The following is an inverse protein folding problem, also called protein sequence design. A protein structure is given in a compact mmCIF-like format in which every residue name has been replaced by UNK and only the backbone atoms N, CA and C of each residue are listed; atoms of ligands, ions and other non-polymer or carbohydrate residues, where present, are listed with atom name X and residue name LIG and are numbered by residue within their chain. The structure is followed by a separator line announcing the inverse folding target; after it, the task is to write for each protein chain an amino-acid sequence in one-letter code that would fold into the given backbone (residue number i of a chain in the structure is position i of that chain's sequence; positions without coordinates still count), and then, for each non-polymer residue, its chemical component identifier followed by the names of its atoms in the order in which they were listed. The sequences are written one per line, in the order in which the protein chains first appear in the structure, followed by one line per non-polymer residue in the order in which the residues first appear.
data_IF_631792034373
#
_entry.id   IF_631792034373
#
_cell.length_a   1.000
_cell.length_b   1.000
_cell.length_c   1.000
_cell.angle_alpha   90.00
_cell.angle_beta   90.00
_cell.angle_gamma   90.00
#
_symmetry.space_group_name_H-M   'P 1'
#
loop_
_entity.id
_entity.type
_entity.pdbx_description
1 polymer ?
#
# COMPACT_ATOMS: atom_id res chain seq x y z
N UNK A 1 18.35 -10.94 -11.68
CA UNK A 1 17.28 -9.97 -11.84
C UNK A 1 16.34 -10.29 -10.59
N UNK A 2 16.17 -8.83 -10.32
CA UNK A 2 15.03 -8.84 -9.05
C UNK A 2 14.01 -7.73 -9.48
N UNK A 3 12.46 -8.60 -9.44
CA UNK A 3 11.81 -7.70 -9.59
C UNK A 3 11.04 -7.11 -8.42
N UNK A 4 10.67 -5.85 -8.52
CA UNK A 4 10.09 -5.04 -6.94
C UNK A 4 8.33 -4.56 -7.33
N UNK A 5 8.03 -5.36 -6.94
CA UNK A 5 5.86 -5.26 -7.28
C UNK A 5 5.57 -4.37 -6.37
N UNK A 6 5.34 -3.08 -6.30
CA UNK A 6 4.93 -2.33 -5.35
C UNK A 6 3.41 -1.37 -5.74
N UNK A 7 2.82 -1.24 -4.19
CA UNK A 7 1.67 -0.34 -4.80
C UNK A 7 1.75 0.59 -3.46
N UNK A 8 1.38 1.89 -3.91
CA UNK A 8 1.62 2.70 -2.80
C UNK A 8 0.15 4.69 -2.71
N UNK A 9 -0.20 4.28 -2.50
CA UNK A 9 -0.98 5.44 -2.29
C UNK A 9 -0.51 6.89 -1.93
N UNK A 10 0.10 6.72 -0.46
CA UNK A 10 0.74 8.21 0.12
C UNK A 10 1.99 8.22 -0.23
N UNK A 11 2.92 7.47 -0.86
CA UNK A 11 4.10 7.70 -0.99
C UNK A 11 4.67 6.30 -0.59
N UNK A 12 4.79 5.99 0.92
CA UNK A 12 5.60 5.04 1.99
C UNK A 12 5.95 4.06 0.96
N UNK A 13 5.70 3.50 0.55
CA UNK A 13 5.50 2.13 0.05
C UNK A 13 6.65 2.45 -1.14
N UNK A 14 6.34 3.02 -1.95
CA UNK A 14 7.26 3.41 -3.00
C UNK A 14 8.30 4.18 -2.48
N UNK A 15 8.60 4.67 -1.55
CA UNK A 15 9.41 5.45 -1.11
C UNK A 15 10.85 3.65 -0.57
N UNK A 16 10.05 3.13 -0.17
CA UNK A 16 10.64 2.41 0.83
C UNK A 16 11.22 1.26 -0.65
N UNK A 17 10.49 0.90 -1.36
CA UNK A 17 10.41 0.15 -2.33
C UNK A 17 11.76 0.68 -3.33
N UNK A 18 12.05 2.20 -3.96
CA UNK A 18 13.05 2.82 -4.32
C UNK A 18 14.16 2.73 -3.29
N UNK A 19 14.44 2.92 -1.50
CA UNK A 19 15.33 2.73 -0.87
C UNK A 19 15.82 0.72 -1.15
N UNK A 20 14.84 0.19 -1.39
CA UNK A 20 16.02 -1.32 -1.55
C UNK A 20 16.29 -1.50 -3.18
N UNK A 21 15.64 -0.70 -3.86
CA UNK A 21 16.34 -0.83 -5.60
C UNK A 21 17.73 -0.30 -5.56
N UNK A 22 18.34 0.51 -4.33
CA UNK A 22 19.13 1.20 -4.61
C UNK A 22 19.94 0.35 -4.57
N UNK A 23 19.84 -0.74 -3.70
CA UNK A 23 20.67 -1.69 -2.46
C UNK A 23 20.62 -2.94 -3.08
N UNK A 24 20.13 -3.36 -3.96
CA UNK A 24 20.09 -4.69 -4.88
C UNK A 24 20.43 -4.38 -6.01
N UNK A 25 20.92 -5.41 -6.41
CA UNK A 25 21.64 -5.24 -7.32
C UNK A 25 20.15 -5.59 -8.73
N UNK A 26 20.57 -4.94 -9.86
CA UNK A 26 20.00 -5.06 -10.80
C UNK A 26 18.06 -5.33 -10.42
N UNK A 27 17.47 -4.14 -9.69
CA UNK A 27 16.33 -4.39 -9.08
C UNK A 27 15.19 -3.40 -10.06
N UNK A 28 14.66 -3.99 -10.27
CA UNK A 28 13.25 -3.38 -11.36
C UNK A 28 12.35 -3.11 -10.32
N UNK A 29 11.62 -2.19 -10.43
CA UNK A 29 10.52 -1.33 -9.55
C UNK A 29 9.25 -1.32 -10.77
N UNK A 30 8.03 -2.22 -10.21
CA UNK A 30 7.05 -2.53 -11.11
C UNK A 30 5.61 -2.20 -10.15
N UNK A 31 5.10 -0.97 -10.84
CA UNK A 31 3.66 -0.43 -10.11
C UNK A 31 2.76 -1.85 -10.44
N UNK A 32 2.25 -2.17 -9.11
CA UNK A 32 1.18 -2.98 -9.38
C UNK A 32 -0.37 -2.77 -9.92
N UNK A 33 -0.61 -1.19 -9.82
CA UNK A 33 -1.73 -0.49 -10.40
C UNK A 33 -1.35 -0.34 -11.87
N UNK A 34 -0.51 -1.03 -12.33
CA UNK A 34 -0.38 -0.78 -14.22
C UNK A 34 -1.25 -2.27 -14.87
N UNK A 35 -1.29 -3.01 -13.94
CA UNK A 35 -2.10 -4.16 -14.11
C UNK A 35 -3.54 -4.43 -14.10
N UNK A 36 -4.00 -4.55 -15.65
CA UNK A 36 -5.50 -4.52 -15.75
C UNK A 36 -6.37 -5.63 -14.92
N UNK A 37 -7.39 -5.76 -15.25
CA UNK A 37 -8.44 -6.41 -14.50
C UNK A 37 -8.43 -7.73 -14.34
N UNK A 38 -8.21 -7.92 -15.72
CA UNK A 38 -8.33 -9.43 -16.51
C UNK A 38 -6.60 -9.86 -16.80
N UNK A 39 -5.52 -8.97 -16.68
CA UNK A 39 -4.31 -9.80 -17.16
C UNK A 39 -3.93 -10.83 -16.48
N UNK A 40 -2.92 -11.50 -17.13
CA UNK A 40 -2.42 -12.43 -16.53
C UNK A 40 -0.97 -11.95 -16.22
N UNK A 41 -0.33 -12.16 -15.05
CA UNK A 41 0.94 -11.77 -14.81
C UNK A 41 1.79 -12.73 -14.81
N UNK A 42 3.26 -12.48 -15.58
CA UNK A 42 3.91 -13.84 -15.20
C UNK A 42 5.39 -13.08 -14.89
N UNK A 43 6.33 -13.39 -14.22
CA UNK A 43 7.95 -13.20 -14.05
C UNK A 43 8.70 -14.03 -13.88
N UNK A 44 9.68 -14.15 -14.87
CA UNK A 44 10.34 -14.85 -15.05
C UNK A 44 12.07 -14.59 -14.12
N UNK A 45 11.96 -13.30 -13.30
CA UNK A 45 12.95 -12.52 -12.31
C UNK A 45 13.05 -14.36 -11.61
N UNK A 46 14.39 -13.85 -11.12
CA UNK A 46 14.91 -14.88 -10.10
C UNK A 46 14.57 -14.98 -8.74
N UNK A 47 14.37 -13.57 -8.70
CA UNK A 47 14.18 -12.83 -7.09
C UNK A 47 13.05 -11.64 -7.56
N UNK A 48 11.99 -11.94 -6.37
CA UNK A 48 10.11 -11.41 -6.43
C UNK A 48 10.03 -10.88 -5.00
N UNK A 49 10.48 -9.50 -5.00
CA UNK A 49 9.69 -8.72 -4.38
C UNK A 49 8.07 -8.03 -3.79
N UNK A 50 7.41 -7.91 -2.65
CA UNK A 50 6.35 -7.28 -2.85
C UNK A 50 6.62 -6.18 -1.64
N UNK A 51 5.95 -4.51 -2.42
CA UNK A 51 6.43 -3.86 -0.91
C UNK A 51 5.12 -3.03 -1.16
N UNK A 52 4.40 -3.24 -0.15
CA UNK A 52 2.72 -2.69 0.40
C UNK A 52 2.70 -1.94 1.28
N UNK A 53 1.28 -1.64 1.56
CA UNK A 53 0.62 -0.82 2.90
C UNK A 53 -0.31 -1.77 2.71
N UNK A 54 -0.64 -1.47 4.17
CA UNK A 54 -1.35 -2.31 5.10
C UNK A 54 -2.95 -1.21 5.03
N UNK A 55 -4.03 -2.25 4.53
CA UNK A 55 -5.55 -1.16 4.54
C UNK A 55 -6.23 -1.89 5.23
N UNK A 56 -6.43 -0.97 5.87
CA UNK A 56 -7.62 -1.77 7.42
C UNK A 56 -7.35 -3.13 7.60
N UNK A 57 -6.02 -3.37 8.15
CA UNK A 57 -6.06 -4.36 8.40
C UNK A 57 -5.82 -5.59 8.03
N UNK A 58 -5.84 -5.18 6.40
CA UNK A 58 -5.39 -6.31 5.77
C UNK A 58 -4.82 -5.67 4.46
N UNK A 59 -4.92 -6.79 3.06
CA UNK A 59 -3.82 -5.96 1.80
C UNK A 59 -5.24 -5.42 1.13
N UNK A 60 -4.28 -4.17 0.34
CA UNK A 60 -5.36 -4.03 -0.44
C UNK A 60 -5.88 -4.41 -1.29
N UNK A 61 -7.48 -4.41 -1.84
CA UNK A 61 -7.98 -5.24 -3.17
C UNK A 61 -7.11 -5.59 -4.47
N UNK A 62 -6.55 -4.01 -4.76
CA UNK A 62 -5.40 -4.03 -6.03
C UNK A 62 -4.48 -5.18 -5.85
N UNK A 63 -3.32 -5.09 -4.59
CA UNK A 63 -2.37 -6.03 -3.97
C UNK A 63 -2.82 -7.45 -3.93
N UNK A 64 -4.16 -7.67 -3.23
CA UNK A 64 -4.70 -9.07 -3.45
C UNK A 64 -5.19 -9.67 -4.82
N UNK A 65 -6.03 -8.54 -5.64
CA UNK A 65 -5.91 -9.05 -7.12
C UNK A 65 -5.12 -9.74 -7.99
N UNK A 66 -3.89 -8.55 -7.81
CA UNK A 66 -2.49 -9.30 -8.58
C UNK A 66 -1.77 -10.23 -7.79
N UNK A 67 -1.76 -10.46 -6.65
CA UNK A 67 -1.35 -12.32 -6.01
C UNK A 67 -2.05 -12.85 -6.51
N UNK A 68 -3.51 -13.17 -6.50
CA UNK A 68 -4.43 -14.11 -7.42
C UNK A 68 -4.29 -14.38 -8.86
N UNK A 69 -3.46 -13.54 -9.23
CA UNK A 69 -3.06 -13.36 -11.08
C UNK A 69 -1.69 -14.04 -11.44
N UNK A 70 -0.69 -13.30 -10.36
CA UNK A 70 0.90 -13.72 -10.89
C UNK A 70 1.00 -14.97 -10.28
N UNK A 71 1.85 -15.28 -11.69
CA UNK A 71 2.66 -16.85 -11.81
C UNK A 71 4.19 -16.08 -12.02
N UNK A 72 4.89 -16.71 -11.00
CA UNK A 72 6.38 -16.28 -10.82
C UNK A 72 7.47 -17.71 -11.56
N UNK A 73 8.59 -17.71 -11.48
CA UNK A 73 9.44 -18.52 -11.44
C UNK A 73 9.00 -19.44 -11.18
N UNK A 74 9.30 -21.04 -10.88
CA UNK A 74 9.39 -21.59 -10.12
C UNK A 74 10.76 -21.99 -9.23
N UNK A 75 11.01 -22.11 -8.55
CA UNK A 75 12.01 -21.79 -7.32
C UNK A 75 12.62 -20.57 -6.78
N UNK A 76 11.77 -19.43 -7.70
CA UNK A 76 12.29 -18.45 -7.47
C UNK A 76 12.30 -17.58 -6.02
N UNK A 77 13.02 -17.07 -5.38
CA UNK A 77 12.86 -16.43 -4.13
C UNK A 77 11.97 -15.11 -4.13
N UNK A 78 11.36 -15.63 -2.95
CA UNK A 78 10.17 -14.34 -2.74
C UNK A 78 10.46 -13.60 -1.52
N UNK A 79 10.31 -12.13 -1.72
CA UNK A 79 10.40 -11.49 -0.34
C UNK A 79 8.66 -10.66 -0.40
N UNK A 80 8.32 -10.40 1.04
CA UNK A 80 7.66 -9.20 0.95
C UNK A 80 8.21 -7.90 2.19
N UNK A 81 7.37 -7.02 1.79
CA UNK A 81 7.44 -5.97 2.89
C UNK A 81 6.19 -5.29 3.01
N UNK A 82 5.91 -5.11 4.19
CA UNK A 82 4.79 -4.07 4.53
C UNK A 82 5.14 -2.72 5.29
N UNK A 83 4.89 -1.49 5.00
CA UNK A 83 4.51 -0.16 5.15
C UNK A 83 4.24 0.21 6.51
N UNK A 84 3.83 -0.77 7.22
CA UNK A 84 3.05 -0.29 8.90
C UNK A 84 3.42 -1.98 9.25
N UNK A 85 4.12 -2.05 10.52
CA UNK A 85 3.45 -2.92 11.44
C UNK A 85 2.31 -3.81 11.24
N UNK A 86 1.82 -5.22 11.24
CA UNK A 86 0.68 -5.90 10.95
C UNK A 86 1.09 -7.52 11.79
N UNK A 87 -0.09 -8.00 11.82
CA UNK A 87 -0.04 -9.43 12.54
C UNK A 87 0.90 -10.21 11.32
N UNK A 88 1.61 -11.12 11.92
CA UNK A 88 1.80 -12.42 10.58
C UNK A 88 0.91 -12.70 10.06
N UNK A 89 -0.55 -13.18 10.42
CA UNK A 89 -1.53 -13.83 9.78
C UNK A 89 -2.02 -12.68 7.65
N UNK A 90 -1.17 -11.24 8.26
CA UNK A 90 -0.94 -11.10 6.54
C UNK A 90 -0.47 -11.52 5.80
N UNK A 91 1.10 -12.05 6.25
CA UNK A 91 1.91 -12.70 5.30
C UNK A 91 1.68 -14.12 5.50
N UNK A 92 0.26 -14.91 6.13
CA UNK A 92 0.32 -16.20 5.84
C UNK A 92 -1.13 -15.60 4.47
N UNK A 93 -1.76 -14.80 4.73
CA UNK A 93 -2.76 -14.15 3.87
C UNK A 93 -2.30 -14.51 2.15
N UNK A 94 -0.21 -13.53 2.50
CA UNK A 94 -0.60 -13.48 1.00
C UNK A 94 -0.10 -14.72 0.12
N UNK A 95 0.54 -15.56 1.61
CA UNK A 95 1.11 -17.30 0.93
C UNK A 95 -0.45 -17.94 0.42
N UNK A 96 -1.01 -17.67 0.91
CA UNK A 96 -2.57 -18.55 0.47
C UNK A 96 -3.04 -17.98 -1.49
N UNK A 97 -2.51 -16.38 -1.50
CA UNK A 97 -2.85 -16.10 -2.69
C UNK A 97 -1.79 -16.67 -3.78
N UNK A 98 -0.66 -17.04 -3.78
CA UNK A 98 0.37 -17.71 -4.07
C UNK A 98 0.00 -19.11 -4.97
N UNK A 99 0.64 -19.54 -5.96
CA UNK A 99 -0.08 -20.99 -6.15
C UNK A 99 0.24 -22.07 -5.05
N UNK A 100 -0.29 -22.60 -5.46
CA UNK A 100 -0.35 -24.38 -4.30
C UNK A 100 1.20 -24.47 -4.05
N UNK A 101 1.91 -24.50 -2.86
CA UNK A 101 3.51 -25.25 -2.39
C UNK A 101 3.97 -23.73 -2.18
N UNK A 102 3.52 -22.41 -2.95
CA UNK A 102 4.50 -21.12 -3.33
C UNK A 102 4.15 -20.39 -1.93
N UNK A 103 5.08 -19.84 -0.95
CA UNK A 103 4.91 -19.38 0.06
C UNK A 103 6.41 -18.01 -0.05
N UNK A 104 5.99 -16.55 0.61
CA UNK A 104 7.51 -15.70 0.98
C UNK A 104 8.37 -16.30 1.60
N UNK A 105 9.96 -16.19 1.19
CA UNK A 105 10.81 -17.18 2.09
C UNK A 105 11.07 -15.71 3.06
N UNK A 106 11.24 -14.76 2.83
CA UNK A 106 11.36 -13.25 3.78
C UNK A 106 10.45 -12.55 4.07
N UNK A 107 9.55 -12.22 4.90
CA UNK A 107 8.77 -10.94 5.08
C UNK A 107 9.03 -10.15 6.63
N UNK A 108 8.83 -8.50 5.93
CA UNK A 108 8.98 -7.61 7.02
C UNK A 108 8.04 -7.12 6.80
N UNK A 109 7.58 -6.68 8.63
CA UNK A 109 6.83 -5.41 8.88
C UNK A 109 7.51 -4.28 9.60
N UNK A 110 7.08 -3.47 9.14
CA UNK A 110 8.40 -2.14 10.02
C UNK A 110 6.79 -0.54 9.95
N UNK A 111 7.36 0.22 10.87
CA UNK A 111 6.59 1.55 10.73
C UNK A 111 6.68 2.46 9.43
N UNK A 112 5.69 2.88 8.81
CA UNK A 112 5.56 4.02 8.62
C UNK A 112 4.89 5.25 8.41
N UNK A 113 5.36 6.66 8.95
CA UNK A 113 4.67 7.61 9.34
C UNK A 113 2.65 7.62 8.85
N UNK A 114 1.75 7.06 9.36
CA UNK A 114 0.43 6.99 9.74
C UNK A 114 -0.20 8.14 8.50
N UNK A 115 -0.99 7.78 7.72
CA UNK A 115 -1.52 8.20 6.80
C UNK A 115 -3.52 8.14 6.71
N UNK A 116 -3.67 7.04 7.86
CA UNK A 116 -5.29 6.97 7.80
C UNK A 116 -6.18 8.08 8.87
N UNK A 117 -6.24 8.47 8.11
CA UNK A 117 -6.70 10.13 8.77
C UNK A 117 -8.15 10.04 9.38
N UNK A 118 -8.85 8.80 9.24
CA UNK A 118 -10.61 9.11 9.82
C UNK A 118 -10.26 8.72 11.25
N UNK A 119 -9.14 8.02 11.58
CA UNK A 119 -9.03 7.83 13.13
C UNK A 119 -7.85 8.42 13.71
N UNK A 120 -7.13 8.50 13.00
CA UNK A 120 -5.38 8.77 13.85
C UNK A 120 -4.87 10.39 13.15
N UNK A 121 -4.11 10.83 13.37
CA UNK A 121 -3.37 12.49 13.30
C UNK A 121 -2.49 12.00 12.49
N UNK A 122 -1.42 13.04 11.73
CA UNK A 122 -0.82 12.85 10.57
C UNK A 122 0.54 13.05 11.57
N UNK A 123 1.63 11.91 11.96
CA UNK A 123 2.80 12.59 12.52
C UNK A 123 3.30 14.01 12.42
N UNK A 124 3.81 14.47 13.72
CA UNK A 124 4.96 14.92 14.09
C UNK A 124 5.61 15.27 12.98
N UNK A 125 6.85 16.23 12.95
CA UNK A 125 7.80 16.32 12.27
C UNK A 125 9.23 15.33 12.75
N UNK A 126 9.02 15.70 14.08
CA UNK A 126 10.14 14.94 15.07
C UNK A 126 9.76 13.31 14.67
N UNK A 127 8.48 12.84 15.04
CA UNK A 127 8.32 11.41 14.51
C UNK A 127 8.28 10.87 13.28
N UNK A 128 8.13 11.49 12.13
CA UNK A 128 8.60 11.54 10.85
C UNK A 128 9.91 11.51 10.78
N UNK A 129 10.80 12.39 11.43
CA UNK A 129 12.02 12.22 11.15
C UNK A 129 12.75 10.65 12.06
N UNK A 130 12.54 10.43 13.17
CA UNK A 130 12.88 9.42 13.81
C UNK A 130 12.12 7.89 12.88
N UNK A 131 11.15 8.16 12.29
CA UNK A 131 10.86 7.03 11.24
C UNK A 131 11.70 6.61 10.29
N UNK A 132 11.73 7.91 9.78
CA UNK A 132 12.73 7.22 8.40
C UNK A 132 14.11 7.05 8.56
N UNK A 133 14.74 7.49 9.81
CA UNK A 133 15.87 6.74 10.32
C UNK A 133 15.62 5.37 10.15
N UNK A 134 14.58 4.47 11.01
CA UNK A 134 14.44 3.56 11.45
C UNK A 134 13.95 3.01 10.06
N UNK A 135 13.50 3.21 9.61
CA UNK A 135 13.25 2.73 8.48
C UNK A 135 14.31 2.32 7.02
N UNK A 136 15.55 3.58 7.39
CA UNK A 136 16.76 3.19 6.99
C UNK A 136 17.68 1.87 7.08
N UNK A 137 17.33 2.35 8.26
CA UNK A 137 18.28 0.77 9.10
C UNK A 137 17.27 -0.25 8.85
N UNK A 138 16.02 -0.76 8.42
CA UNK A 138 15.29 -1.70 8.38
C UNK A 138 15.58 -1.79 6.59
N UNK A 139 15.81 -0.96 5.88
CA UNK A 139 15.82 -1.42 4.29
C UNK A 139 17.76 -1.72 4.36
N UNK A 140 17.91 -1.48 4.99
CA UNK A 140 19.56 -2.36 4.88
C UNK A 140 19.59 -3.71 5.39
N UNK A 141 18.82 -3.77 6.75
CA UNK A 141 19.33 -5.31 6.84
C UNK A 141 18.33 -5.94 5.88
N UNK A 142 17.36 -5.78 5.48
CA UNK A 142 16.12 -6.54 4.36
C UNK A 142 17.21 -6.64 3.41
N UNK A 143 17.61 -5.86 2.88
CA UNK A 143 18.81 -5.90 1.80
C UNK A 143 20.05 -6.80 1.94
N UNK A 144 20.61 -6.95 2.93
CA UNK A 144 21.47 -8.25 3.24
C UNK A 144 20.93 -9.38 3.21
N UNK A 145 19.57 -9.44 3.58
CA UNK A 145 18.76 -11.06 3.90
C UNK A 145 18.29 -11.33 2.27
N UNK A 146 17.76 -10.44 1.81
CA UNK A 146 17.41 -10.59 0.47
C UNK A 146 18.63 -10.80 -0.40
N UNK A 147 19.49 -10.04 -0.91
CA UNK A 147 21.00 -10.26 -1.47
C UNK A 147 21.66 -11.80 -0.81
N UNK A 148 21.21 -12.52 0.55
CA UNK A 148 22.01 -13.63 0.75
C UNK A 148 20.75 -14.84 0.58
N UNK A 149 19.60 -14.06 0.00
CA UNK A 149 18.30 -15.34 -0.16
C UNK A 149 18.23 -16.10 0.85
N UNK A 150 18.55 -15.60 2.28
CA UNK A 150 17.75 -16.11 3.99
C UNK A 150 16.16 -16.03 3.58
N UNK A 151 16.11 -16.91 4.50
CA UNK A 151 15.23 -17.37 5.01
C UNK A 151 14.43 -16.26 6.41
N UNK A 152 13.54 -15.31 6.20
CA UNK A 152 13.02 -14.63 7.44
C UNK A 152 12.13 -14.43 7.11
N UNK A 153 11.09 -14.83 8.47
CA UNK A 153 9.94 -14.65 8.80
C UNK A 153 9.44 -14.21 10.46
N UNK A 154 9.17 -13.16 10.98
CA UNK A 154 9.03 -12.66 12.32
C UNK A 154 7.84 -13.73 12.78
N UNK A 155 8.20 -13.92 13.77
CA UNK A 155 7.39 -14.78 14.76
C UNK A 155 6.09 -14.39 15.34
N UNK A 156 5.01 -14.86 15.32
CA UNK A 156 4.44 -13.88 16.07
C UNK A 156 4.49 -14.60 18.33
N UNK A 157 4.46 -13.41 18.95
CA UNK A 157 4.31 -13.42 19.97
C UNK A 157 3.24 -14.71 20.57
N UNK A 158 3.45 -15.71 21.36
CA UNK A 158 2.50 -16.34 21.59
C UNK A 158 1.53 -16.06 22.26
N UNK A 159 1.34 -15.06 23.53
CA UNK A 159 -0.36 -13.94 23.39
C UNK A 159 -0.81 -13.74 22.09
N UNK A 160 -0.42 -12.99 21.00
CA UNK A 160 -1.24 -12.49 20.54
C UNK A 160 -1.92 -13.56 19.17
N UNK A 161 -1.67 -15.27 19.82
CA UNK A 161 -2.20 -16.09 19.10
C UNK A 161 -3.44 -15.53 18.65
N UNK A 162 -4.36 -15.99 19.85
CA UNK A 162 -5.56 -15.70 20.05
C UNK A 162 -6.50 -14.34 19.28
N UNK A 163 -6.16 -13.35 19.70
CA UNK A 163 -6.05 -11.97 18.56
C UNK A 163 -5.55 -11.96 17.65
N UNK A 164 -4.61 -12.21 16.71
CA UNK A 164 -4.24 -12.74 15.53
C UNK A 164 -4.76 -13.59 15.11
N UNK A 165 -5.77 -14.58 15.41
CA UNK A 165 -6.23 -15.79 14.10
C UNK A 165 -7.72 -15.55 14.86
N UNK A 166 -8.56 -15.03 16.02
CA UNK A 166 -9.75 -15.57 15.89
C UNK A 166 -10.45 -13.90 16.22
N UNK A 167 -9.86 -13.31 16.36
CA UNK A 167 -10.61 -12.01 17.12
C UNK A 167 -9.89 -10.62 15.41
N UNK A 168 -8.99 -10.53 14.73
CA UNK A 168 -8.33 -10.00 13.91
C UNK A 168 -9.17 -10.15 12.78
N UNK A 169 -9.58 -11.46 12.04
CA UNK A 169 -10.36 -12.03 11.24
C UNK A 169 -11.72 -11.13 11.13
N UNK A 170 -12.82 -11.60 12.21
CA UNK A 170 -13.79 -11.01 12.69
C UNK A 170 -13.63 -9.92 12.71
N UNK A 171 -12.78 -8.50 13.07
CA UNK A 171 -13.02 -7.39 12.99
C UNK A 171 -12.50 -7.06 11.68
N UNK A 172 -11.61 -7.66 11.35
CA UNK A 172 -11.20 -7.13 9.59
C UNK A 172 -12.63 -7.52 8.60
N UNK A 173 -12.97 -8.65 8.78
CA UNK A 173 -14.37 -8.96 7.97
C UNK A 173 -15.50 -8.07 8.35
N UNK A 174 -15.61 -7.56 9.35
CA UNK A 174 -16.64 -6.44 10.10
C UNK A 174 -16.12 -5.33 9.42
N UNK A 175 -15.05 -4.46 9.32
CA UNK A 175 -14.28 -3.26 8.26
C UNK A 175 -14.54 -3.29 7.12
N UNK A 176 -14.19 -4.51 6.38
CA UNK A 176 -14.27 -4.68 5.22
C UNK A 176 -15.83 -4.58 4.55
N UNK A 177 -16.89 -5.64 5.43
CA UNK A 177 -18.30 -5.54 4.98
C UNK A 177 -19.21 -3.89 5.40
N UNK A 178 -19.01 -3.86 6.75
CA UNK A 178 -20.07 -2.34 7.53
C UNK A 178 -19.02 -1.11 7.01
N UNK A 179 -17.65 -1.17 7.41
CA UNK A 179 -16.95 0.43 7.55
C UNK A 179 -16.44 0.88 5.98
N UNK A 180 -15.91 -0.09 5.48
CA UNK A 180 -15.29 0.45 4.28
C UNK A 180 -16.49 1.13 3.08
N UNK A 181 -17.58 0.29 2.76
CA UNK A 181 -18.52 0.73 1.78
C UNK A 181 -19.11 2.30 1.91
N UNK A 182 -19.29 2.40 3.41
CA UNK A 182 -19.44 3.31 4.02
C UNK A 182 -18.90 4.81 3.90
N UNK A 183 -17.34 4.01 4.38
CA UNK A 183 -16.17 5.57 3.90
C UNK A 183 -16.22 6.08 2.61
N UNK A 184 -16.30 5.02 1.47
CA UNK A 184 -16.41 5.04 0.05
C UNK A 184 -17.83 5.88 -0.25
N UNK A 185 -18.21 6.24 0.58
CA UNK A 185 -19.49 7.14 -0.52
C UNK A 185 -19.47 8.34 0.91
N UNK A 186 -18.83 8.66 1.17
CA UNK A 186 -18.30 9.83 2.80
C UNK A 186 -17.60 10.64 1.65
N UNK A 187 -16.81 10.29 0.52
CA UNK A 187 -15.45 11.65 0.07
C UNK A 187 -16.94 12.30 -0.50
N UNK A 188 -15.86 13.58 -0.13
CA UNK A 188 -16.73 14.65 -1.00
C UNK A 188 -15.43 15.99 -0.79
N UNK A 189 -15.15 16.98 -2.36
CA UNK A 189 -14.82 18.17 -1.97
C UNK A 189 -16.03 19.10 -1.62
N UNK A 190 -15.35 19.95 -0.91
CA UNK A 190 -15.70 21.28 -0.29
C UNK A 190 -15.27 22.37 -1.35
N UNK A 191 -15.77 23.76 -0.61
CA UNK A 191 -16.01 24.65 -1.38
C UNK A 191 -14.33 25.35 -1.99
N UNK A 192 -12.88 24.92 -0.96
CA UNK A 192 -12.00 24.98 -1.70
C UNK A 192 -11.26 24.30 -2.83
N UNK A 193 -12.42 23.87 -3.36
CA UNK A 193 -11.72 22.69 -4.77
C UNK A 193 -11.35 23.94 -5.84
N UNK A 194 -10.28 23.71 -6.56
CA UNK A 194 -9.92 24.61 -7.38
C UNK A 194 -10.04 23.85 -8.98
N UNK A 195 -10.91 22.72 -8.85
CA UNK A 195 -10.88 22.15 -10.15
C UNK A 195 -9.40 21.49 -10.91
N UNK A 196 -8.25 21.69 -10.09
CA UNK A 196 -7.08 21.39 -10.67
C UNK A 196 -6.88 19.73 -11.14
N UNK A 197 -7.59 18.52 -10.48
CA UNK A 197 -7.34 17.28 -11.19
C UNK A 197 -6.71 16.75 -10.42
N UNK A 198 -6.04 16.73 -9.29
CA UNK A 198 -4.96 16.03 -8.89
C UNK A 198 -5.20 14.69 -8.55
N UNK A 199 -6.75 14.46 -7.42
CA UNK A 199 -7.21 14.33 -6.91
C UNK A 199 -7.73 13.14 -8.02
N UNK A 200 -7.87 13.02 -9.73
CA UNK A 200 -8.16 12.30 -10.33
C UNK A 200 -6.96 11.27 -10.94
N UNK A 201 -6.19 12.34 -10.64
CA UNK A 201 -4.91 11.68 -11.14
C UNK A 201 -3.98 10.98 -10.34
N UNK A 202 -4.16 11.06 -9.23
CA UNK A 202 -3.42 9.97 -8.47
C UNK A 202 -4.70 8.83 -7.75
N UNK A 203 -5.70 8.56 -8.15
CA UNK A 203 -6.60 7.67 -7.92
C UNK A 203 -6.58 6.68 -8.91
N UNK A 204 -5.78 5.53 -8.01
CA UNK A 204 -4.88 4.40 -8.51
C UNK A 204 -6.12 3.15 -8.90
N UNK A 205 -7.42 3.38 -8.69
CA UNK A 205 -8.51 3.00 -8.61
C UNK A 205 -9.19 3.07 -9.94
N UNK A 206 -8.50 4.58 -10.44
CA UNK A 206 -9.55 5.23 -11.30
C UNK A 206 -11.13 5.90 -10.80
N UNK A 207 -11.58 5.64 -9.66
CA UNK A 207 -12.88 5.76 -9.42
C UNK A 207 -13.27 7.52 -8.77
N UNK A 208 -12.31 8.37 -9.55
CA UNK A 208 -12.50 9.60 -9.34
C UNK A 208 -12.49 9.84 -10.75
N UNK A 209 -13.16 10.77 -11.07
CA UNK A 209 -13.41 11.13 -12.64
C UNK A 209 -13.76 12.82 -12.80
N UNK A 210 -13.45 13.68 -12.98
CA UNK A 210 -13.87 15.59 -13.27
C UNK A 210 -14.99 15.91 -14.10
N UNK A 211 -16.16 16.33 -13.59
CA UNK A 211 -17.26 16.58 -13.65
C UNK A 211 -17.51 18.06 -13.32
N UNK A 212 -17.99 18.56 -14.60
CA UNK A 212 -18.04 20.18 -14.39
C UNK A 212 -16.97 21.19 -13.14
N UNK A 213 -15.50 21.15 -13.74
CA UNK A 213 -14.29 21.35 -12.88
C UNK A 213 -14.86 20.85 -11.85
N UNK A 214 -15.22 19.42 -11.04
CA UNK A 214 -15.57 19.37 -9.97
C UNK A 214 -14.74 17.43 -9.87
N UNK A 215 -14.44 17.04 -8.68
CA UNK A 215 -13.99 15.39 -8.58
C UNK A 215 -15.60 15.03 -8.56
N UNK A 216 -16.03 13.71 -9.29
CA UNK A 216 -16.89 13.07 -9.00
C UNK A 216 -16.57 11.40 -8.74
N UNK A 217 -17.07 10.76 -8.00
CA UNK A 217 -16.53 9.60 -7.25
C UNK A 217 -17.81 8.68 -8.10
N UNK A 218 -16.78 7.97 -8.87
CA UNK A 218 -17.29 6.56 -9.90
C UNK A 218 -18.34 5.88 -9.14
N UNK A 219 -19.55 5.52 -8.89
CA UNK A 219 -20.54 4.45 -8.00
C UNK A 219 -19.90 2.96 -8.04
N UNK A 220 -19.83 2.73 -9.62
CA UNK A 220 -19.24 1.49 -10.01
C UNK A 220 -17.71 0.69 -10.07
N UNK A 221 -17.67 1.73 -9.79
CA UNK A 221 -15.92 1.75 -9.41
C UNK A 221 -15.47 1.55 -7.73
N UNK A 222 -14.73 0.38 -7.03
CA UNK A 222 -14.38 -0.05 -5.92
C UNK A 222 -13.71 1.11 -5.68
N UNK A 223 -13.26 1.46 -4.44
CA UNK A 223 -12.00 2.34 -4.17
C UNK A 223 -11.15 1.51 -4.01
N UNK A 224 -9.70 2.20 -3.79
CA UNK A 224 -8.78 1.14 -2.98
C UNK A 224 -8.42 1.68 -1.97
N UNK A 225 -8.74 2.67 -0.85
CA UNK A 225 -8.73 3.01 0.26
C UNK A 225 -7.62 3.94 0.18
N UNK A 226 -7.05 3.77 -0.65
CA UNK A 226 -5.28 4.08 -0.13
C UNK A 226 -5.11 5.85 -0.02
N UNK A 227 -6.23 6.91 0.62
CA UNK A 227 -5.80 8.06 0.44
C UNK A 227 -5.11 9.44 -0.43
N UNK A 228 -4.71 8.54 -1.17
CA UNK A 228 -4.42 9.38 -2.35
C UNK A 228 -4.72 10.97 -2.49
N UNK A 229 -5.92 10.95 -2.88
CA UNK A 229 -6.86 12.06 -3.22
C UNK A 229 -6.72 12.75 -1.99
N UNK A 230 -7.17 12.90 -0.91
CA UNK A 230 -6.89 13.55 0.39
C UNK A 230 -5.44 13.67 0.48
N UNK A 231 -4.37 13.12 0.73
CA UNK A 231 -3.11 13.77 0.97
C UNK A 231 -2.55 14.53 -0.23
N UNK A 232 -2.64 14.37 -1.34
CA UNK A 232 -2.13 14.95 -2.21
C UNK A 232 -2.97 16.41 -3.01
N UNK A 233 -4.10 16.56 -2.38
CA UNK A 233 -4.70 17.51 -2.68
C UNK A 233 -4.30 18.99 -2.39
N UNK A 234 -4.22 19.68 -3.37
CA UNK A 234 -2.73 20.74 -2.96
C UNK A 234 -3.82 22.07 -1.91
N UNK A 235 -5.30 22.33 -2.62
CA UNK A 235 -6.03 23.02 -1.53
C UNK A 235 -7.06 22.54 -0.87
N UNK A 236 -6.51 21.20 -0.23
CA UNK A 236 -7.39 20.50 0.71
C UNK A 236 -8.64 20.28 0.76
N UNK A 237 -9.30 20.26 -0.16
CA UNK A 237 -10.97 20.60 -0.13
C UNK A 237 -11.29 19.05 -0.49
N UNK A 238 -10.56 18.06 -0.49
CA UNK A 238 -11.12 16.57 -0.27
C UNK A 238 -11.18 16.51 0.99
N UNK A 239 -12.37 15.87 1.47
CA UNK A 239 -12.60 15.59 2.98
C UNK A 239 -13.72 14.19 3.06
N UNK A 240 -14.32 13.92 4.59
CA UNK A 240 -14.32 12.55 4.38
C UNK A 240 -15.31 12.91 5.42
N UNK A 241 -16.66 12.90 5.12
CA UNK A 241 -18.24 13.25 6.04
C UNK A 241 -18.30 12.55 7.50
N UNK A 242 -18.64 12.72 8.55
CA UNK A 242 -18.71 12.38 9.30
C UNK A 242 -17.45 12.16 10.51
N UNK A 243 -15.85 12.54 10.03
CA UNK A 243 -14.94 12.41 10.36
C UNK A 243 -14.29 13.74 10.17
N UNK A 244 -13.31 14.51 11.44
CA UNK A 244 -13.13 15.66 11.83
C UNK A 244 -11.54 15.53 10.81
N UNK A 245 -12.01 15.07 9.49
CA UNK A 245 -10.73 15.30 8.60
C UNK A 245 -10.00 16.58 8.24
N UNK A 246 -10.47 18.07 8.40
CA UNK A 246 -10.07 19.05 8.43
C UNK A 246 -9.01 19.47 9.40
N UNK A 247 -9.02 18.81 10.73
CA UNK A 247 -7.87 19.05 11.61
C UNK A 247 -6.84 18.26 11.85
N UNK A 248 -6.83 16.95 10.99
CA UNK A 248 -5.89 15.96 11.19
C UNK A 248 -4.71 16.08 10.50
N UNK A 249 -4.46 16.93 9.92
CA UNK A 249 -3.26 17.17 8.79
C UNK A 249 -3.50 16.58 7.44
N UNK A 250 -2.43 16.14 6.86
CA UNK A 250 -1.86 16.16 5.58
C UNK A 250 -0.32 15.29 5.18
N UNK A 251 -0.51 14.30 4.83
CA UNK A 251 1.12 13.96 5.22
C UNK A 251 0.52 12.74 3.88
N UNK A 252 1.58 13.30 2.85
CA UNK A 252 2.30 12.23 1.87
C UNK A 252 4.21 12.35 1.90
N UNK A 253 4.55 11.14 1.89
CA UNK A 253 5.80 11.07 1.71
C UNK A 253 6.66 12.51 1.16
N UNK A 254 7.42 13.35 1.36
CA UNK A 254 8.17 14.41 0.71
C UNK A 254 8.66 14.29 -0.36
N UNK A 255 9.53 12.53 -0.66
CA UNK A 255 10.52 12.42 -1.57
C UNK A 255 9.59 11.78 -2.78
N UNK A 256 7.71 11.69 -2.84
CA UNK A 256 6.90 11.16 -3.89
C UNK A 256 6.19 12.17 -3.96
N UNK A 257 6.11 12.40 -5.35
CA UNK A 257 5.23 13.61 -5.96
C UNK A 257 3.90 12.98 -6.41
N UNK A 258 2.94 13.90 -6.70
CA UNK A 258 1.43 12.97 -7.06
C UNK A 258 1.67 12.57 -8.75
N UNK A 259 2.61 13.34 -9.23
CA UNK A 259 3.05 12.70 -10.89
C UNK A 259 3.85 11.29 -10.38
N UNK A 260 4.33 11.11 -9.71
CA UNK A 260 4.81 9.86 -9.17
C UNK A 260 3.54 8.77 -8.72
N UNK A 261 3.10 9.20 -8.27
CA UNK A 261 1.44 8.41 -7.57
C UNK A 261 1.05 8.03 -8.93
N UNK A 262 0.75 9.12 -9.99
CA UNK A 262 -0.19 8.87 -10.96
C UNK A 262 0.52 8.11 -12.23
N UNK A 263 1.60 7.81 -12.02
CA UNK A 263 2.83 6.95 -12.72
C UNK A 263 2.45 5.68 -12.37
N UNK A 264 2.16 4.98 -11.46
CA UNK A 264 1.50 4.00 -10.83
C UNK A 264 0.84 3.15 -12.20
N UNK A 265 -0.08 3.94 -12.57
CA UNK A 265 -1.33 3.03 -13.37
C UNK A 265 -0.62 3.44 -15.24
N UNK A 266 0.35 4.37 -15.38
CA UNK A 266 1.04 3.57 -16.65
C UNK A 266 1.27 2.39 -17.16
N UNK A 267 0.94 1.94 -18.31
CA UNK A 267 1.40 0.96 -19.12
C UNK A 267 2.69 1.01 -19.60
N UNK A 268 3.34 -0.39 -19.91
CA UNK A 268 4.81 0.26 -19.96
C UNK A 268 4.18 -0.01 -21.71
#
# INVERSE_FOLDING_TARGET
MIEIYYFSGTGNSLHVARQLAKRLPEAELIPIARFGRREAITSTADAVGLVVPIHALGLPWPVKRFLERASFKPGSYKFAVTTRECFQTVFTTMDKLLPRGERFHACFAFEMPVTYVPVFEVYSEDERARVEREMLDHVDRIATIVSRRAVHRPKDHPGWFVLSHMIYPLVRRWFQLVRFPNMERSFYANDSCTGCGTCAQVCLANKIVMRGGRPAWQPNVRCAYCLACFHYCPSHAIQISGRNTTRRGRYHHPSVSAADIAAQKRRA
#
